data_IF_622743141710
#
_entry.id   IF_622743141710
#
_cell.length_a   1.000
_cell.length_b   1.000
_cell.length_c   1.000
_cell.angle_alpha   90.00
_cell.angle_beta   90.00
_cell.angle_gamma   90.00
#
_symmetry.space_group_name_H-M   'P 1'
#
loop_
_entity.id
_entity.type
_entity.pdbx_description
1 polymer ?
#
# COMPACT_ATOMS: atom_id res chain seq x y z
N UNK A 1 -10.40 1.20 -17.83
CA UNK A 1 -9.84 0.45 -18.31
C UNK A 1 -9.06 -0.33 -16.63
N UNK A 2 -8.52 -1.53 -16.72
CA UNK A 2 -7.90 -1.91 -14.98
C UNK A 2 -6.91 -1.82 -14.91
N UNK A 3 -6.04 -1.20 -13.79
CA UNK A 3 -4.70 -0.87 -13.59
C UNK A 3 -4.83 -1.66 -12.50
N UNK A 4 -3.45 -2.54 -12.05
CA UNK A 4 -3.08 -3.24 -10.92
C UNK A 4 -1.86 -2.49 -10.63
N UNK A 5 -2.11 -2.04 -9.60
CA UNK A 5 -1.09 -1.39 -8.71
C UNK A 5 -0.43 -3.01 -7.74
N UNK A 6 1.07 -3.08 -8.01
CA UNK A 6 1.49 -3.77 -6.49
C UNK A 6 2.63 -2.58 -5.21
N UNK A 7 1.91 -3.00 -4.35
CA UNK A 7 2.61 -1.71 -3.24
C UNK A 7 2.58 -2.70 -1.67
N UNK A 8 2.63 -4.73 -1.92
CA UNK A 8 2.75 -5.48 -1.03
C UNK A 8 4.45 -5.16 -0.62
N UNK A 9 4.42 -5.37 0.66
CA UNK A 9 5.35 -4.96 1.75
C UNK A 9 6.17 -3.79 1.79
N UNK A 10 5.03 -2.93 1.57
CA UNK A 10 5.24 -1.47 1.76
C UNK A 10 4.99 -0.87 2.83
N UNK A 11 5.36 -0.25 3.56
CA UNK A 11 4.93 0.91 5.27
C UNK A 11 4.13 1.62 4.55
N UNK A 12 3.10 2.33 5.73
CA UNK A 12 2.24 3.70 5.51
C UNK A 12 3.79 4.64 5.69
N UNK A 13 3.10 5.48 4.90
CA UNK A 13 2.79 6.28 4.09
C UNK A 13 2.66 5.54 2.49
N UNK A 14 3.44 4.86 1.99
CA UNK A 14 4.31 4.62 1.14
C UNK A 14 2.92 3.89 0.15
N UNK A 15 2.03 3.58 -0.06
CA UNK A 15 1.32 2.23 -0.34
C UNK A 15 0.33 3.41 -1.02
N UNK A 16 0.41 4.54 -0.02
CA UNK A 16 -1.22 5.30 -0.28
C UNK A 16 -0.33 6.40 -0.98
N UNK A 17 0.72 6.77 -1.33
CA UNK A 17 1.27 7.67 -1.91
C UNK A 17 1.21 7.65 -3.55
N UNK A 18 1.95 6.31 -3.66
CA UNK A 18 1.89 5.27 -4.80
C UNK A 18 0.41 4.91 -5.70
N UNK A 19 -0.65 4.49 -4.88
CA UNK A 19 -1.84 4.86 -5.57
C UNK A 19 -2.36 6.10 -5.90
N UNK A 20 -2.11 7.27 -4.97
CA UNK A 20 -2.56 8.57 -5.57
C UNK A 20 -2.04 8.80 -6.90
N UNK A 21 -0.54 9.07 -6.88
CA UNK A 21 0.24 8.96 -8.30
C UNK A 21 -0.45 8.04 -9.51
N UNK A 22 -0.88 6.90 -9.48
CA UNK A 22 -1.24 6.03 -10.30
C UNK A 22 -2.60 6.88 -10.43
N UNK A 23 -3.72 7.81 -9.74
CA UNK A 23 -5.29 7.94 -10.18
C UNK A 23 -4.69 9.43 -10.91
N UNK A 24 -3.55 10.11 -10.91
CA UNK A 24 -3.31 11.21 -11.70
C UNK A 24 -2.96 11.19 -12.66
N UNK A 25 -2.81 9.95 -13.28
CA UNK A 25 -2.06 9.28 -14.53
C UNK A 25 -2.96 8.92 -14.96
N UNK A 26 -4.55 8.09 -14.73
CA UNK A 26 -5.69 7.60 -15.51
C UNK A 26 -6.55 8.23 -15.72
N UNK A 27 -7.29 7.73 -16.42
CA UNK A 27 -8.45 8.56 -17.56
C UNK A 27 -10.02 8.35 -16.18
N UNK A 28 -10.91 9.32 -17.00
CA UNK A 28 -11.80 8.64 -16.38
C UNK A 28 -12.92 7.75 -16.31
N UNK A 29 -13.23 6.96 -15.70
CA UNK A 29 -14.15 5.81 -16.00
C UNK A 29 -12.73 4.61 -16.19
N UNK A 30 -11.37 4.48 -15.85
CA UNK A 30 -10.68 3.47 -15.54
C UNK A 30 -10.69 2.81 -13.79
N UNK A 31 -10.26 1.89 -13.41
CA UNK A 31 -10.55 0.99 -12.41
C UNK A 31 -9.02 1.31 -11.87
N UNK A 32 -8.69 1.23 -10.72
CA UNK A 32 -7.59 1.18 -10.14
C UNK A 32 -7.72 0.03 -9.18
N UNK A 33 -7.15 -0.96 -8.98
CA UNK A 33 -7.15 -2.40 -8.27
C UNK A 33 -5.88 -2.29 -7.47
N UNK A 34 -5.43 -2.08 -6.37
CA UNK A 34 -4.45 -2.02 -5.28
C UNK A 34 -4.48 -3.50 -4.13
N UNK A 35 -2.99 -3.78 -4.34
CA UNK A 35 -2.59 -4.87 -3.92
C UNK A 35 -1.58 -4.46 -3.27
N UNK A 36 -2.34 -4.42 -1.21
CA UNK A 36 -1.58 -3.92 -0.11
C UNK A 36 -1.90 -5.10 1.01
N UNK A 37 -0.85 -4.73 1.64
CA UNK A 37 -0.46 -5.65 3.32
C UNK A 37 -0.57 -4.32 4.35
N UNK A 38 -1.14 -4.76 5.52
CA UNK A 38 -0.68 -3.69 6.33
C UNK A 38 -0.28 -4.45 7.84
N UNK A 39 1.14 -4.19 7.65
CA UNK A 39 2.64 -5.20 7.78
C UNK A 39 2.60 -4.03 9.88
N UNK A 40 1.83 -3.21 9.27
CA UNK A 40 2.09 -2.50 10.71
C UNK A 40 1.38 -3.13 11.97
N UNK A 41 0.66 -3.67 12.17
CA UNK A 41 0.00 -4.35 13.02
C UNK A 41 0.71 -5.30 13.68
N UNK A 42 2.12 -5.89 12.88
CA UNK A 42 2.68 -6.64 12.98
C UNK A 42 4.21 -6.35 14.33
N UNK A 43 4.73 -5.31 13.61
CA UNK A 43 6.09 -4.70 14.09
C UNK A 43 5.54 -3.57 14.89
N UNK A 44 4.61 -2.52 15.56
CA UNK A 44 4.47 -1.87 16.56
C UNK A 44 4.07 -2.78 17.87
N UNK A 45 4.47 -3.88 18.12
CA UNK A 45 4.73 -4.39 19.66
C UNK A 45 6.40 -4.51 19.28
N UNK A 46 6.89 -3.61 20.37
CA UNK A 46 8.52 -3.93 20.61
C UNK A 46 8.56 -5.21 20.89
N UNK A 47 8.94 -6.04 20.96
CA UNK A 47 9.31 -7.50 21.39
C UNK A 47 10.45 -6.82 22.45
N UNK A 48 9.16 -6.95 24.04
CA UNK A 48 10.31 -7.17 25.06
C UNK A 48 11.13 -8.07 25.00
N UNK A 49 12.43 -7.96 24.88
CA UNK A 49 13.65 -8.80 24.60
C UNK A 49 13.05 -9.89 26.67
N UNK A 50 12.31 -11.14 26.38
CA UNK A 50 12.87 -12.11 27.14
C UNK A 50 14.00 -12.49 27.15
N UNK A 51 15.31 -12.23 27.62
CA UNK A 51 16.66 -12.36 27.86
C UNK A 51 17.63 -11.69 28.41
#
# INVERSE_FOLDING_TARGET
MEKVLGVMGQLCPFPLIEAKKAIEEMQSGDDLVSHFDCTQATVSIPRAEAG
#
